data_IF_955662674220
#
_entry.id   IF_955662674220
#
_cell.length_a   1.000
_cell.length_b   1.000
_cell.length_c   1.000
_cell.angle_alpha   90.00
_cell.angle_beta   90.00
_cell.angle_gamma   90.00
#
_symmetry.space_group_name_H-M   'P 1'
#
loop_
_entity.id
_entity.type
_entity.pdbx_description
1 polymer ?
#
# COMPACT_ATOMS: atom_id res chain seq x y z
N UNK A 1 -7.87 -40.83 -18.88
CA UNK A 1 -8.59 -39.22 -19.74
C UNK A 1 -9.52 -39.00 -18.56
N UNK A 2 -10.44 -38.85 -17.65
CA UNK A 2 -11.22 -38.17 -17.30
C UNK A 2 -10.13 -37.96 -15.49
N UNK A 3 -9.14 -38.22 -15.51
CA UNK A 3 -7.48 -37.76 -14.19
C UNK A 3 -6.59 -36.68 -14.76
N UNK A 4 -6.59 -36.47 -15.86
CA UNK A 4 -6.10 -35.41 -16.72
C UNK A 4 -7.05 -33.76 -17.03
N UNK A 5 -8.09 -34.24 -17.18
CA UNK A 5 -9.05 -33.44 -16.74
C UNK A 5 -9.68 -32.85 -15.76
N UNK A 6 -9.64 -33.41 -14.25
CA UNK A 6 -9.55 -32.93 -13.18
C UNK A 6 -8.63 -32.33 -13.04
N UNK A 7 -7.27 -32.24 -13.33
CA UNK A 7 -5.88 -31.41 -13.10
C UNK A 7 -5.83 -30.01 -13.57
N UNK A 8 -6.66 -30.43 -15.11
CA UNK A 8 -6.31 -28.71 -15.97
C UNK A 8 -7.66 -27.58 -15.07
N UNK A 9 -8.86 -28.45 -14.69
CA UNK A 9 -9.85 -27.72 -14.37
C UNK A 9 -9.09 -27.15 -12.42
N UNK A 10 -8.54 -28.14 -11.94
CA UNK A 10 -8.22 -27.50 -10.56
C UNK A 10 -6.99 -26.41 -11.21
N UNK A 11 -5.97 -26.43 -11.87
CA UNK A 11 -4.86 -25.33 -12.17
C UNK A 11 -5.87 -23.90 -12.98
N UNK A 12 -7.26 -24.17 -13.59
CA UNK A 12 -7.77 -22.98 -14.06
C UNK A 12 -8.98 -22.81 -13.21
N UNK A 13 -8.88 -22.95 -11.65
CA UNK A 13 -9.73 -22.49 -11.16
C UNK A 13 -8.79 -21.89 -9.86
N UNK A 14 -7.45 -21.91 -10.32
CA UNK A 14 -6.45 -20.99 -9.54
C UNK A 14 -5.88 -20.00 -9.99
N UNK A 15 -6.61 -19.38 -11.22
CA UNK A 15 -5.55 -18.28 -11.61
C UNK A 15 -7.11 -17.39 -11.85
N UNK A 16 -8.01 -17.97 -11.57
CA UNK A 16 -9.32 -16.97 -11.02
C UNK A 16 -9.53 -16.30 -9.79
N UNK A 17 -8.37 -16.62 -8.70
CA UNK A 17 -8.18 -15.53 -7.54
C UNK A 17 -8.28 -13.68 -7.83
N UNK A 18 -9.30 -13.08 -7.43
CA UNK A 18 -8.76 -12.12 -7.51
C UNK A 18 -7.14 -11.51 -7.22
N UNK A 19 -6.32 -11.16 -7.66
CA UNK A 19 -5.02 -10.56 -7.36
C UNK A 19 -5.56 -9.16 -7.10
N UNK A 20 -5.19 -9.21 -5.90
CA UNK A 20 -5.03 -7.63 -4.93
C UNK A 20 -4.12 -7.10 -5.77
N UNK A 21 -4.14 -5.84 -6.17
CA UNK A 21 -3.69 -4.83 -6.92
C UNK A 21 -3.61 -3.87 -5.66
N UNK A 22 -2.86 -4.57 -4.73
CA UNK A 22 -2.44 -3.27 -3.63
C UNK A 22 -1.87 -2.49 -4.30
N UNK A 23 -2.73 -1.15 -4.23
CA UNK A 23 -1.64 0.07 -4.35
C UNK A 23 -0.70 0.32 -4.65
N UNK A 24 0.19 -0.23 -5.62
CA UNK A 24 1.45 -0.24 -4.88
C UNK A 24 2.19 1.07 -5.40
N UNK A 25 2.40 1.86 -4.28
CA UNK A 25 2.83 2.95 -4.18
C UNK A 25 4.24 2.90 -4.47
N UNK A 26 5.29 3.64 -4.64
CA UNK A 26 6.45 4.06 -4.92
C UNK A 26 7.23 4.27 -3.56
N UNK A 27 8.03 2.76 -3.63
CA UNK A 27 8.55 3.14 -1.91
C UNK A 27 9.40 4.14 -1.93
N UNK A 28 9.57 4.61 -0.88
CA UNK A 28 10.95 5.36 -0.28
C UNK A 28 11.97 4.97 0.52
N UNK A 29 13.34 4.26 -0.27
CA UNK A 29 13.54 3.38 0.50
C UNK A 29 14.96 4.15 0.70
N UNK A 30 15.25 5.19 0.82
CA UNK A 30 16.61 6.14 1.02
C UNK A 30 16.11 7.64 1.28
N UNK A 31 17.34 8.31 1.30
CA UNK A 31 17.14 9.82 1.65
C UNK A 31 16.95 10.02 -0.11
N UNK A 32 16.13 11.38 0.01
CA UNK A 32 15.41 11.79 -1.59
C UNK A 32 14.45 10.91 -2.39
N UNK A 33 14.53 9.75 -2.04
CA UNK A 33 13.73 8.82 -2.83
C UNK A 33 14.43 7.89 -3.53
N UNK A 34 13.84 7.12 -4.37
CA UNK A 34 14.69 6.32 -5.11
C UNK A 34 15.66 6.66 -5.90
N UNK A 35 14.98 8.16 -6.76
CA UNK A 35 16.36 8.33 -7.75
C UNK A 35 17.06 9.87 -6.96
N UNK A 36 16.81 9.59 -5.81
CA UNK A 36 17.63 11.06 -4.63
C UNK A 36 17.30 12.11 -5.22
N UNK A 37 15.92 12.49 -5.92
CA UNK A 37 15.74 13.64 -6.63
C UNK A 37 14.66 14.25 -5.75
N UNK A 38 14.37 13.39 -4.81
CA UNK A 38 13.64 14.23 -3.82
C UNK A 38 11.64 14.45 -4.26
N UNK A 39 11.89 13.33 -5.63
CA UNK A 39 10.04 14.03 -6.49
C UNK A 39 9.50 13.07 -6.17
N UNK A 40 8.18 13.17 -5.72
CA UNK A 40 7.04 12.20 -5.67
C UNK A 40 6.49 12.34 -7.33
N UNK A 41 6.45 10.63 -7.91
CA UNK A 41 6.17 10.26 -9.18
C UNK A 41 5.15 9.06 -9.01
N UNK A 42 4.19 9.03 -7.84
CA UNK A 42 2.76 8.78 -8.18
C UNK A 42 1.81 9.54 -9.03
N UNK A 43 0.70 8.96 -9.22
CA UNK A 43 -0.37 9.46 -9.80
C UNK A 43 -1.80 9.00 -9.17
N UNK A 44 -2.47 9.89 -9.48
CA UNK A 44 -3.94 9.33 -8.73
C UNK A 44 -4.33 10.00 -7.24
N UNK A 45 -3.29 10.96 -6.58
CA UNK A 45 -3.55 11.35 -5.75
C UNK A 45 -5.03 12.26 -5.98
N UNK A 46 -5.59 13.03 -4.73
CA UNK A 46 -6.34 13.49 -4.58
C UNK A 46 -5.51 15.21 -4.68
N UNK A 47 -6.09 15.78 -5.57
CA UNK A 47 -5.53 17.21 -5.92
C UNK A 47 -5.90 18.29 -4.73
N UNK A 48 -7.24 18.22 -4.12
CA UNK A 48 -8.18 19.28 -3.34
C UNK A 48 -8.84 18.09 -2.04
N UNK A 49 -8.39 18.80 -0.69
CA UNK A 49 -9.10 18.08 0.52
C UNK A 49 -10.87 18.38 0.50
N UNK A 50 -11.01 17.59 0.12
CA UNK A 50 -12.99 18.20 0.72
C UNK A 50 -12.78 19.03 1.17
N UNK A 51 -13.95 20.03 1.31
CA UNK A 51 -14.21 21.17 2.71
C UNK A 51 -14.75 20.35 3.87
N UNK A 52 -15.19 19.08 4.10
CA UNK A 52 -15.68 17.89 5.03
C UNK A 52 -14.48 17.10 5.74
N UNK A 53 -13.60 17.33 5.12
CA UNK A 53 -12.43 16.39 5.11
C UNK A 53 -12.53 15.17 4.60
N UNK A 54 -11.19 13.96 5.03
CA UNK A 54 -11.22 12.89 4.54
C UNK A 54 -12.27 12.35 5.75
N UNK A 55 -12.25 11.15 5.39
CA UNK A 55 -13.13 9.76 6.75
C UNK A 55 -12.22 8.92 7.09
N UNK A 56 -11.60 9.17 8.44
CA UNK A 56 -11.23 8.70 9.50
C UNK A 56 -10.94 7.37 9.40
N UNK A 57 -10.02 6.74 8.96
CA UNK A 57 -10.52 5.46 8.92
C UNK A 57 -9.66 5.09 10.30
N UNK A 58 -9.19 5.15 11.22
CA UNK A 58 -8.66 4.84 12.20
C UNK A 58 -7.59 5.81 13.19
N UNK A 59 -7.51 5.89 14.90
CA UNK A 59 -6.68 6.64 15.20
C UNK A 59 -6.07 5.82 16.47
N UNK A 60 -5.01 6.21 16.45
CA UNK A 60 -4.22 5.28 18.03
C UNK A 60 -3.46 6.73 18.34
N UNK A 61 -3.68 6.52 20.15
CA UNK A 61 -2.94 7.54 20.50
C UNK A 61 -1.32 7.45 21.01
N UNK A 62 -0.43 8.55 21.07
CA UNK A 62 1.07 8.00 20.58
C UNK A 62 1.13 9.90 21.79
N UNK A 63 2.92 9.88 22.43
CA UNK A 63 3.40 10.38 23.31
C UNK A 63 4.02 11.89 22.39
N UNK A 64 5.09 12.26 22.93
CA UNK A 64 5.44 13.21 22.24
C UNK A 64 6.07 13.43 20.89
N UNK A 65 6.64 12.12 20.60
CA UNK A 65 7.68 11.68 19.36
C UNK A 65 8.44 12.54 18.63
N UNK A 66 9.28 12.59 17.85
CA UNK A 66 9.98 13.56 17.57
C UNK A 66 10.19 13.31 15.71
N UNK A 67 10.06 12.24 15.37
CA UNK A 67 9.48 12.21 13.42
C UNK A 67 8.19 12.18 13.32
N UNK A 68 8.31 12.31 11.74
CA UNK A 68 7.01 12.33 11.05
C UNK A 68 6.90 10.52 11.32
N UNK A 69 5.45 9.79 10.52
CA UNK A 69 5.44 8.51 10.61
C UNK A 69 5.79 8.00 9.29
N UNK A 70 6.26 6.61 8.93
CA UNK A 70 6.82 6.28 7.40
C UNK A 70 5.97 4.87 7.51
N UNK A 71 5.40 4.63 6.13
CA UNK A 71 4.85 3.46 5.75
C UNK A 71 5.65 2.61 4.64
N UNK A 72 5.50 1.26 5.33
CA UNK A 72 5.96 0.29 3.78
C UNK A 72 5.02 -0.69 4.13
N UNK A 73 4.61 -1.09 2.82
CA UNK A 73 3.36 -1.56 2.63
C UNK A 73 2.42 -1.82 3.41
N UNK A 74 2.31 -2.81 4.40
CA UNK A 74 0.84 -2.64 5.03
C UNK A 74 1.33 -2.00 6.46
N UNK A 75 2.16 -1.52 6.82
CA UNK A 75 2.53 -1.00 7.94
C UNK A 75 2.66 0.67 7.79
N UNK A 76 2.92 1.00 9.18
CA UNK A 76 2.96 2.17 9.87
C UNK A 76 3.95 2.46 10.83
N UNK A 77 5.14 3.05 10.60
CA UNK A 77 6.28 3.01 12.13
C UNK A 77 6.42 4.38 12.13
N UNK A 78 5.95 4.82 13.67
CA UNK A 78 6.27 5.97 14.24
C UNK A 78 7.21 5.92 15.51
N UNK A 79 8.34 7.01 15.86
CA UNK A 79 8.84 6.65 16.68
C UNK A 79 8.42 7.58 17.48
N UNK A 80 7.96 6.91 19.02
CA UNK A 80 7.30 6.98 20.01
C UNK A 80 7.90 6.97 20.85
N UNK A 81 7.70 8.14 22.49
CA UNK A 81 8.43 8.39 23.60
C UNK A 81 7.56 7.72 24.61
#
# INVERSE_FOLDING_TARGET
MKRILIFVALSTALSALPYNTGVQGDDWPQWQGPNRDGIWHEQGIIEHIPENGLPILWRVPLGGGYSGPAVTGERLYVADY
#
